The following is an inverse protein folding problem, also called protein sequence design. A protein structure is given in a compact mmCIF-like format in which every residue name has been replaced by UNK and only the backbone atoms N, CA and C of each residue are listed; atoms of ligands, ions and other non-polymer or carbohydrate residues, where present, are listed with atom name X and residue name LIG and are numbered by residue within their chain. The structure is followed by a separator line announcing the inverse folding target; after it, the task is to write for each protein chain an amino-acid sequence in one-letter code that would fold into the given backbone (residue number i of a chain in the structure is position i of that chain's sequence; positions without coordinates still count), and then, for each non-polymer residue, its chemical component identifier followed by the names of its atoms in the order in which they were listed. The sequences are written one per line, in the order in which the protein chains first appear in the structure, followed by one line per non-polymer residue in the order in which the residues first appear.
data_IF_772253381863
#
_entry.id   IF_772253381863
#
_cell.length_a   1.000
_cell.length_b   1.000
_cell.length_c   1.000
_cell.angle_alpha   90.00
_cell.angle_beta   90.00
_cell.angle_gamma   90.00
#
_symmetry.space_group_name_H-M   'P 1'
#
loop_
_entity.id
_entity.type
_entity.pdbx_description
1 polymer ?
#
# COMPACT_ATOMS: atom_id res chain seq x y z
N UNK A 1 -28.94 -0.37 -2.49
CA UNK A 1 -29.38 1.10 -3.67
C UNK A 1 -28.77 0.47 -4.74
N UNK A 2 -28.65 0.51 -5.72
CA UNK A 2 -28.29 0.00 -7.40
C UNK A 2 -28.04 1.49 -7.61
N UNK A 3 -27.07 1.76 -7.71
CA UNK A 3 -26.16 3.23 -8.27
C UNK A 3 -26.83 3.43 -9.93
N UNK A 4 -27.20 4.86 -9.79
CA UNK A 4 -27.46 5.47 -11.27
C UNK A 4 -25.90 4.88 -11.85
N UNK A 5 -26.01 4.57 -13.05
CA UNK A 5 -24.93 4.26 -14.40
C UNK A 5 -24.16 5.63 -14.36
N UNK A 6 -23.65 6.09 -13.08
CA UNK A 6 -22.70 7.08 -13.76
C UNK A 6 -21.24 6.84 -12.93
N UNK A 7 -20.26 6.69 -13.74
CA UNK A 7 -19.09 6.00 -13.67
C UNK A 7 -18.31 6.09 -12.30
N UNK A 8 -18.40 7.51 -12.04
CA UNK A 8 -17.73 7.76 -10.38
C UNK A 8 -18.00 6.97 -8.74
N UNK A 9 -19.99 7.02 -9.52
CA UNK A 9 -20.32 6.07 -8.30
C UNK A 9 -20.12 4.47 -8.41
N UNK A 10 -19.82 4.21 -9.57
CA UNK A 10 -19.75 2.16 -10.03
C UNK A 10 -18.52 2.02 -9.14
N UNK A 11 -17.45 3.59 -9.59
CA UNK A 11 -15.74 3.37 -8.80
C UNK A 11 -15.58 3.05 -7.38
N UNK A 12 -16.79 4.23 -7.11
CA UNK A 12 -16.25 4.42 -5.45
C UNK A 12 -17.38 3.23 -4.76
N UNK A 13 -18.35 2.73 -5.46
CA UNK A 13 -18.80 1.56 -4.88
C UNK A 13 -18.25 0.46 -5.11
N UNK A 14 -17.79 0.07 -5.91
CA UNK A 14 -17.10 -1.55 -6.65
C UNK A 14 -15.63 -1.42 -5.63
N UNK A 15 -15.14 0.18 -5.13
CA UNK A 15 -14.10 -0.10 -4.50
C UNK A 15 -14.16 -0.21 -2.98
N UNK A 16 -15.20 0.38 -2.67
CA UNK A 16 -15.86 -0.31 -1.26
C UNK A 16 -15.97 -1.86 -0.49
N UNK A 17 -16.93 -1.97 -2.20
CA UNK A 17 -17.22 -3.77 -1.70
C UNK A 17 -15.65 -4.90 -1.65
N UNK A 18 -14.24 -4.20 -2.71
CA UNK A 18 -13.41 -4.98 -2.65
C UNK A 18 -12.56 -4.38 -1.54
N UNK A 19 -12.53 -3.28 -0.81
CA UNK A 19 -12.14 -3.28 0.84
C UNK A 19 -12.57 -3.64 1.93
N UNK A 20 -13.85 -3.95 2.03
CA UNK A 20 -14.66 -5.15 2.78
C UNK A 20 -13.98 -6.37 2.79
N UNK A 21 -13.96 -6.98 1.53
CA UNK A 21 -13.65 -8.45 1.72
C UNK A 21 -12.68 -8.64 1.66
N UNK A 22 -11.33 -7.32 1.27
CA UNK A 22 -9.92 -7.34 1.38
C UNK A 22 -9.91 -7.26 3.29
N UNK A 23 -9.95 -6.54 3.90
CA UNK A 23 -10.53 -6.68 5.05
C UNK A 23 -10.93 -7.38 6.07
N UNK A 24 -11.98 -8.19 5.41
CA UNK A 24 -12.02 -9.89 5.87
C UNK A 24 -10.96 -10.64 5.61
N UNK A 25 -10.19 -10.76 4.70
CA UNK A 25 -9.16 -12.05 4.43
C UNK A 25 -8.00 -11.36 5.34
N UNK A 26 -7.60 -10.27 5.55
CA UNK A 26 -6.69 -9.84 6.53
C UNK A 26 -6.94 -10.09 8.08
N UNK A 27 -8.16 -10.18 8.08
CA UNK A 27 -8.52 -10.87 9.63
C UNK A 27 -8.49 -12.23 9.47
N UNK A 28 -9.27 -13.02 8.38
CA UNK A 28 -8.76 -14.31 8.24
C UNK A 28 -6.99 -14.53 8.54
N UNK A 29 -6.83 -14.08 7.64
CA UNK A 29 -4.71 -14.19 7.93
C UNK A 29 -4.54 -14.13 8.90
N UNK A 30 -4.81 -12.99 10.34
CA UNK A 30 -4.61 -12.83 11.37
C UNK A 30 -5.19 -13.98 12.04
N UNK A 31 -6.46 -14.43 12.14
CA UNK A 31 -6.80 -16.22 12.93
C UNK A 31 -5.95 -16.85 12.83
N UNK A 32 -5.60 -17.09 11.24
CA UNK A 32 -5.06 -18.67 11.08
C UNK A 32 -3.51 -17.99 11.22
N UNK A 33 -2.76 -16.90 11.46
CA UNK A 33 -1.50 -16.93 12.11
C UNK A 33 -1.42 -17.36 13.32
N UNK A 34 -2.89 -16.60 14.18
CA UNK A 34 -2.89 -17.21 15.67
C UNK A 34 -3.11 -18.43 16.08
N UNK A 35 -3.91 -18.69 15.14
CA UNK A 35 -4.01 -20.64 15.54
C UNK A 35 -2.87 -21.93 15.47
N UNK A 36 -2.11 -21.09 14.21
CA UNK A 36 -1.16 -21.99 13.82
C UNK A 36 0.06 -21.51 14.43
N UNK A 37 0.64 -20.50 14.30
CA UNK A 37 1.99 -19.75 14.24
C UNK A 37 2.11 -18.91 15.68
N UNK A 38 1.05 -19.38 17.00
CA UNK A 38 1.24 -18.50 18.22
C UNK A 38 2.20 -18.65 18.73
N UNK A 39 3.02 -19.18 18.50
CA UNK A 39 4.25 -19.52 19.35
C UNK A 39 5.24 -18.79 18.33
N UNK A 40 4.96 -18.21 17.34
CA UNK A 40 6.34 -17.40 16.91
C UNK A 40 5.76 -16.04 17.29
N UNK A 41 6.20 -15.27 18.37
CA UNK A 41 5.95 -13.75 18.00
C UNK A 41 6.33 -12.67 16.91
N UNK A 42 7.06 -12.95 16.42
CA UNK A 42 7.13 -12.48 15.18
C UNK A 42 6.26 -12.23 14.50
N UNK A 43 5.76 -13.22 13.60
CA UNK A 43 4.71 -13.55 12.91
C UNK A 43 3.08 -13.19 12.82
N UNK A 44 2.75 -13.38 14.50
CA UNK A 44 2.09 -12.99 15.03
C UNK A 44 1.53 -11.63 15.40
N UNK A 45 3.12 -10.47 15.72
CA UNK A 45 3.25 -9.31 15.47
C UNK A 45 2.93 -8.68 14.20
N UNK A 46 3.45 -9.12 12.94
CA UNK A 46 3.41 -8.89 12.09
C UNK A 46 1.56 -8.96 11.13
N UNK A 47 1.11 -10.11 11.64
CA UNK A 47 -0.28 -10.38 11.73
C UNK A 47 -1.27 -9.13 12.16
N UNK A 48 -0.87 -8.83 13.94
CA UNK A 48 -1.95 -7.92 14.26
C UNK A 48 -1.29 -6.53 13.63
N UNK A 49 -0.41 -6.45 13.22
CA UNK A 49 0.49 -4.96 12.99
C UNK A 49 -0.48 -4.84 11.50
N UNK A 50 -1.09 -5.64 10.57
CA UNK A 50 -1.68 -5.73 9.26
C UNK A 50 -3.06 -5.38 9.62
N UNK A 51 -3.79 -5.67 10.47
CA UNK A 51 -4.85 -5.83 10.89
C UNK A 51 -4.93 -4.24 11.98
N UNK A 52 -4.24 -4.03 12.66
CA UNK A 52 -3.96 -2.23 12.77
C UNK A 52 -3.67 -1.27 12.14
N UNK A 53 -2.93 -1.58 11.37
CA UNK A 53 -2.95 -0.39 10.02
C UNK A 53 -3.87 -0.31 9.37
N UNK A 54 -4.49 -1.88 8.45
CA UNK A 54 -6.00 -1.55 7.90
C UNK A 54 -7.25 -0.89 8.53
N UNK A 55 -7.36 -0.60 9.94
CA UNK A 55 -8.31 -0.18 10.57
C UNK A 55 -8.01 1.17 10.10
N UNK A 56 -6.84 1.61 10.41
CA UNK A 56 -6.29 3.24 10.19
C UNK A 56 -6.57 3.27 8.95
N UNK A 57 -6.48 2.72 7.77
CA UNK A 57 -6.25 3.02 6.38
C UNK A 57 -7.98 3.20 5.84
N UNK A 58 -9.07 2.22 6.50
CA UNK A 58 -10.01 2.72 6.37
C UNK A 58 -10.67 3.69 7.02
N UNK A 59 -10.47 4.39 7.93
CA UNK A 59 -10.52 5.40 8.46
C UNK A 59 -9.86 6.50 8.08
N UNK A 60 -8.59 6.45 7.14
CA UNK A 60 -8.49 7.95 6.25
C UNK A 60 -9.10 7.57 4.77
N UNK A 61 -9.56 6.37 5.07
CA UNK A 61 -10.38 6.27 3.40
C UNK A 61 -11.63 6.86 3.33
N UNK A 62 -12.16 6.86 4.47
CA UNK A 62 -13.15 7.82 4.99
C UNK A 62 -13.30 9.17 4.65
N UNK A 63 -12.33 9.84 5.17
CA UNK A 63 -11.76 11.37 4.94
C UNK A 63 -11.00 11.50 3.95
N UNK A 64 -11.12 10.71 2.86
CA UNK A 64 -10.31 10.70 1.28
C UNK A 64 -11.50 11.50 0.44
N UNK A 65 -13.15 10.33 0.94
CA UNK A 65 -14.12 10.39 0.08
C UNK A 65 -15.14 11.81 0.70
N UNK A 66 -14.62 12.32 2.11
CA UNK A 66 -15.42 13.60 2.97
C UNK A 66 -14.60 14.86 2.52
N UNK A 67 -13.36 14.68 2.25
CA UNK A 67 -12.62 15.61 1.73
C UNK A 67 -12.39 15.86 -0.01
N UNK A 68 -13.37 15.28 -0.72
CA UNK A 68 -13.71 15.57 -1.79
C UNK A 68 -12.13 14.78 -2.79
N UNK A 69 -11.68 14.01 -2.11
CA UNK A 69 -10.16 13.04 -2.58
C UNK A 69 -9.33 14.46 -3.17
N UNK A 70 -9.19 15.29 -1.97
CA UNK A 70 -8.05 15.98 -1.13
C UNK A 70 -6.32 15.24 -1.45
N UNK A 71 -5.57 15.74 -2.88
CA UNK A 71 -4.34 14.92 -3.00
C UNK A 71 -3.38 14.20 -1.98
N UNK A 72 -3.29 15.39 -1.06
CA UNK A 72 -2.59 14.67 0.40
C UNK A 72 -3.43 13.56 0.95
N UNK A 73 -4.64 13.54 1.40
CA UNK A 73 -4.88 12.37 1.54
C UNK A 73 -4.80 11.02 1.10
N UNK A 74 -5.31 11.23 -0.29
CA UNK A 74 -5.24 10.65 -1.46
C UNK A 74 -3.85 9.95 -1.44
N UNK A 75 -2.94 10.64 -1.40
CA UNK A 75 -1.13 10.09 -1.19
C UNK A 75 -0.88 9.42 0.09
N UNK A 76 -1.55 9.98 0.82
CA UNK A 76 -1.14 9.35 2.41
C UNK A 76 -1.86 7.86 2.61
N UNK A 77 -3.05 7.69 2.01
CA UNK A 77 -3.90 6.38 2.11
C UNK A 77 -3.03 5.72 1.31
N UNK A 78 -2.52 5.80 -0.41
CA UNK A 78 -1.89 4.91 -0.74
C UNK A 78 -0.50 4.42 -0.45
N UNK A 79 0.07 5.34 0.69
CA UNK A 79 1.35 5.33 1.66
C UNK A 79 1.01 4.00 2.05
N UNK A 80 -0.36 4.29 3.13
CA UNK A 80 -0.21 3.82 4.20
C UNK A 80 -0.76 2.08 3.65
N UNK A 81 -1.60 1.88 2.70
CA UNK A 81 -1.85 1.03 2.12
C UNK A 81 -1.12 0.06 1.29
N UNK A 82 0.11 0.95 1.03
CA UNK A 82 1.35 -0.20 0.75
C UNK A 82 2.09 -0.43 1.96
N UNK A 83 1.98 -0.12 2.84
CA UNK A 83 2.55 -0.44 4.12
C UNK A 83 1.82 -1.96 4.84
N UNK A 84 0.35 -1.93 4.32
CA UNK A 84 0.02 -3.19 4.94
C UNK A 84 0.44 -4.49 3.69
N UNK A 85 0.16 -3.54 2.46
CA UNK A 85 1.07 -4.65 1.64
C UNK A 85 2.10 -5.17 2.29
N UNK A 86 3.29 -4.72 2.26
CA UNK A 86 4.74 -4.87 3.02
C UNK A 86 4.45 -5.87 4.54
N UNK A 87 3.39 -5.29 5.38
CA UNK A 87 3.37 -6.18 6.03
C UNK A 87 2.51 -7.56 5.88
N UNK A 88 1.95 -7.85 4.90
CA UNK A 88 1.29 -9.42 4.69
C UNK A 88 2.33 -9.87 3.76
N UNK A 89 2.64 -9.14 3.02
CA UNK A 89 4.21 -9.89 2.18
C UNK A 89 5.34 -10.60 3.40
N UNK A 90 5.73 -10.27 4.17
CA UNK A 90 6.42 -10.50 5.17
C UNK A 90 5.68 -11.65 5.96
N UNK A 91 4.33 -11.32 5.97
CA UNK A 91 3.57 -12.99 6.78
C UNK A 91 3.84 -14.02 5.79
N UNK A 92 3.32 -14.36 4.60
CA UNK A 92 3.51 -15.04 3.72
C UNK A 92 4.69 -15.81 3.80
N UNK A 93 5.99 -14.86 3.56
CA UNK A 93 7.50 -15.45 3.77
C UNK A 93 7.46 -15.65 5.10
N UNK A 94 6.90 -15.58 6.19
CA UNK A 94 7.54 -16.08 7.55
C UNK A 94 6.73 -17.25 7.44
N UNK A 95 5.63 -17.59 7.17
CA UNK A 95 4.86 -18.56 7.01
C UNK A 95 5.15 -19.97 5.73
N UNK A 96 5.91 -19.47 4.83
CA UNK A 96 6.03 -20.31 3.95
C UNK A 96 6.95 -21.41 4.37
N UNK A 97 6.33 -22.46 3.84
CA UNK A 97 7.62 -23.49 3.71
C UNK A 97 9.24 -22.93 3.71
N UNK A 98 10.22 -24.15 4.65
CA UNK A 98 11.00 -23.41 4.52
C UNK A 98 11.96 -23.82 2.93
N UNK A 99 11.92 -23.30 2.48
CA UNK A 99 13.18 -23.26 1.28
C UNK A 99 14.43 -23.67 1.35
N UNK A 100 14.68 -24.13 0.89
CA UNK A 100 16.42 -24.33 1.29
C UNK A 100 17.09 -22.81 1.57
N UNK A 101 17.70 -23.32 2.34
CA UNK A 101 18.23 -21.74 3.77
C UNK A 101 18.91 -21.52 2.11
N UNK A 102 18.95 -20.80 1.24
CA UNK A 102 19.91 -19.95 0.43
C UNK A 102 20.81 -18.91 1.40
N UNK A 103 22.10 -19.89 1.26
CA UNK A 103 22.92 -18.22 2.32
C UNK A 103 22.84 -17.53 1.73
N UNK A 104 22.24 -16.39 2.52
CA UNK A 104 21.62 -14.73 2.29
C UNK A 104 23.19 -14.28 2.56
N UNK A 105 23.66 -13.68 1.06
CA UNK A 105 24.81 -13.16 1.23
C UNK A 105 24.07 -11.76 1.29
N UNK A 106 24.73 -11.26 2.39
CA UNK A 106 24.58 -9.75 3.03
C UNK A 106 24.66 -8.40 1.52
N UNK A 107 25.27 -8.76 0.89
CA UNK A 107 25.11 -7.89 0.01
C UNK A 107 23.78 -7.49 -0.55
N UNK A 108 22.79 -9.12 -1.02
CA UNK A 108 21.79 -9.02 -1.91
C UNK A 108 20.79 -8.47 -0.88
N UNK A 109 21.02 -8.71 0.32
CA UNK A 109 20.09 -8.37 1.44
C UNK A 109 20.24 -6.91 1.10
N UNK A 110 21.14 -6.67 1.11
CA UNK A 110 21.26 -5.25 1.29
C UNK A 110 20.82 -4.51 0.26
N UNK A 111 20.79 -4.84 -1.05
CA UNK A 111 20.59 -4.12 -2.24
C UNK A 111 18.48 -4.06 -2.13
N UNK A 112 18.45 -5.61 -1.81
CA UNK A 112 16.58 -5.32 -1.66
C UNK A 112 16.32 -4.51 -0.73
N UNK A 113 16.77 -4.38 0.07
CA UNK A 113 16.11 -3.43 1.15
C UNK A 113 16.07 -2.20 0.91
N UNK A 114 17.37 -1.45 0.14
CA UNK A 114 17.47 -0.56 -0.94
C UNK A 114 16.43 -0.55 -1.86
N UNK A 115 16.19 -1.10 -2.53
CA UNK A 115 15.35 -1.80 -3.90
C UNK A 115 13.70 -1.20 -3.17
N UNK A 116 13.41 -1.62 -2.18
CA UNK A 116 12.10 -1.80 -1.44
C UNK A 116 11.94 -0.15 -0.91
N UNK A 117 12.80 -0.01 -0.22
CA UNK A 117 12.86 1.42 0.28
C UNK A 117 12.82 2.25 -0.87
N UNK A 118 13.62 2.28 -1.69
CA UNK A 118 13.47 3.09 -3.10
C UNK A 118 12.69 3.29 -3.84
N UNK A 119 11.68 1.77 -4.01
CA UNK A 119 10.89 1.88 -4.30
C UNK A 119 9.53 2.54 -4.12
N UNK A 120 9.34 2.43 -2.76
CA UNK A 120 8.49 2.83 -1.85
C UNK A 120 8.76 4.58 -1.99
N UNK A 121 9.51 5.21 -2.18
CA UNK A 121 9.64 6.37 -1.91
C UNK A 121 9.34 7.04 -3.45
N UNK A 122 9.77 6.27 -4.47
CA UNK A 122 9.51 6.08 -6.04
C UNK A 122 7.66 6.70 -5.89
N UNK A 123 6.88 5.69 -5.58
CA UNK A 123 5.79 5.43 -4.99
C UNK A 123 5.27 7.03 -4.32
N UNK A 124 6.05 7.10 -3.61
CA UNK A 124 5.59 8.12 -2.64
C UNK A 124 5.99 9.47 -3.42
N UNK A 125 6.61 9.66 -3.96
CA UNK A 125 6.92 11.14 -5.28
C UNK A 125 6.53 11.12 -6.20
N UNK A 126 5.33 9.76 -6.61
CA UNK A 126 4.77 9.35 -7.63
C UNK A 126 3.38 9.97 -7.64
N UNK A 127 3.25 9.77 -5.86
CA UNK A 127 1.68 9.96 -5.88
C UNK A 127 1.27 11.56 -5.36
N UNK A 128 2.28 11.94 -5.03
CA UNK A 128 2.64 13.59 -4.46
C UNK A 128 2.06 14.81 -6.13
N UNK A 129 3.13 13.77 -6.78
CA UNK A 129 3.11 14.41 -8.11
C UNK A 129 1.89 14.45 -9.33
N UNK A 130 1.52 13.22 -9.12
CA UNK A 130 0.64 12.87 -9.50
C UNK A 130 -0.37 13.94 -10.15
N UNK A 131 -0.88 14.70 -9.96
CA UNK A 131 -2.04 15.96 -9.30
C UNK A 131 -1.33 17.12 -10.16
N UNK A 132 0.09 17.13 -10.75
CA UNK A 132 0.18 18.53 -10.89
C UNK A 132 0.61 17.77 -12.56
N UNK A 133 0.47 19.25 -13.18
CA UNK A 133 0.59 19.34 -14.63
C UNK A 133 1.64 19.78 -14.71
N UNK A 134 2.72 19.25 -15.66
CA UNK A 134 3.87 19.53 -16.12
C UNK A 134 3.99 19.01 -17.59
N UNK A 135 3.89 20.51 -18.34
CA UNK A 135 4.29 20.57 -19.93
C UNK A 135 5.57 19.94 -20.35
N UNK A 136 5.50 18.60 -21.69
CA UNK A 136 6.77 17.92 -22.17
C UNK A 136 7.71 16.80 -21.22
N UNK A 137 8.41 16.20 -22.30
CA UNK A 137 9.05 14.97 -21.26
C UNK A 137 10.39 15.18 -22.85
N UNK A 138 11.29 14.77 -21.87
CA UNK A 138 11.89 14.49 -20.39
C UNK A 138 11.90 15.71 -19.45
N UNK A 139 12.22 17.02 -20.28
CA UNK A 139 12.17 18.21 -19.79
C UNK A 139 10.82 19.26 -19.60
N UNK A 140 10.61 19.71 -18.61
CA UNK A 140 9.49 20.89 -18.10
C UNK A 140 9.74 21.59 -19.12
N UNK A 141 8.30 22.14 -20.30
CA UNK A 141 8.19 23.23 -21.23
C UNK A 141 8.74 22.58 -22.25
N UNK A 142 9.86 21.68 -22.42
CA UNK A 142 10.59 21.19 -23.54
C UNK A 142 12.24 22.29 -23.68
N UNK A 143 12.01 23.11 -22.30
CA UNK A 143 13.12 23.92 -21.98
C UNK A 143 14.56 23.16 -20.77
N UNK A 144 15.25 23.70 -21.12
CA UNK A 144 16.81 23.09 -20.33
C UNK A 144 16.44 23.96 -19.04
N UNK A 145 15.99 24.97 -19.05
CA UNK A 145 15.72 25.65 -17.78
C UNK A 145 14.35 26.36 -17.59
N UNK A 146 13.46 26.09 -16.87
CA UNK A 146 12.15 26.61 -17.08
C UNK A 146 11.89 27.48 -16.85
N UNK A 147 11.29 28.51 -16.90
CA UNK A 147 10.93 29.75 -16.12
C UNK A 147 9.46 29.61 -15.89
N UNK A 148 9.66 28.86 -13.91
CA UNK A 148 9.01 28.96 -13.13
C UNK A 148 7.83 30.71 -12.84
N UNK A 149 7.21 30.84 -13.25
CA UNK A 149 6.59 31.95 -13.19
C UNK A 149 4.98 31.89 -12.56
#
# INVERSE_FOLDING_TARGET
MLPRLEYHMVVEWTHRWVAAVVGVLILATAVSVWRHYRTQAAVVRLAVASVVVVVIQAWIGRMVVKADLDADLVALHLAISMVVVGLLTLVVVATSPAREQAEADRSWTTHLVVAAAGSYVLLLLGAYVHNMYFSGWPLVGNQLVPEMS
#
